data_IF_608508341815
#
_entry.id   IF_608508341815
#
_cell.length_a   1.000
_cell.length_b   1.000
_cell.length_c   1.000
_cell.angle_alpha   90.00
_cell.angle_beta   90.00
_cell.angle_gamma   90.00
#
_symmetry.space_group_name_H-M   'P 1'
#
loop_
_entity.id
_entity.type
_entity.pdbx_description
1 polymer ?
#
# COMPACT_ATOMS: atom_id res chain seq x y z
N UNK A 1 -24.67 12.63 9.96
CA UNK A 1 -24.60 13.73 9.17
C UNK A 1 -25.64 12.69 8.04
N UNK A 2 -26.99 13.17 7.76
CA UNK A 2 -28.09 12.40 7.11
C UNK A 2 -27.67 11.99 6.29
N UNK A 3 -28.27 10.89 5.73
CA UNK A 3 -27.80 9.55 4.44
C UNK A 3 -29.15 9.75 4.22
N UNK A 4 -28.91 10.63 2.70
CA UNK A 4 -30.16 11.13 1.66
C UNK A 4 -30.47 9.75 0.85
N UNK A 5 -31.27 8.60 0.94
CA UNK A 5 -31.87 7.49 0.68
C UNK A 5 -32.90 7.94 -0.64
N UNK A 6 -32.68 7.97 -1.59
CA UNK A 6 -33.70 8.15 -2.59
C UNK A 6 -33.78 6.80 -3.75
N UNK A 7 -34.83 7.32 -4.25
CA UNK A 7 -34.86 5.86 -5.56
C UNK A 7 -33.76 6.47 -6.70
N UNK A 8 -33.35 5.64 -7.83
CA UNK A 8 -32.96 5.97 -8.78
C UNK A 8 -33.22 7.08 -10.04
N UNK A 9 -35.14 6.95 -10.03
CA UNK A 9 -35.49 8.08 -10.62
C UNK A 9 -35.52 9.47 -10.02
N UNK A 10 -35.54 9.34 -8.87
CA UNK A 10 -35.90 10.75 -8.10
C UNK A 10 -34.18 11.08 -7.92
N UNK A 11 -33.03 10.59 -8.08
CA UNK A 11 -31.54 10.71 -7.89
C UNK A 11 -31.14 11.43 -9.35
N UNK A 12 -31.84 10.55 -10.31
CA UNK A 12 -31.88 11.02 -11.51
C UNK A 12 -32.38 12.34 -12.05
N UNK A 13 -33.49 12.61 -11.62
CA UNK A 13 -33.93 14.27 -11.61
C UNK A 13 -33.39 15.46 -10.88
N UNK A 14 -32.53 14.83 -9.91
CA UNK A 14 -32.51 15.56 -8.75
C UNK A 14 -31.11 16.16 -9.06
N UNK A 15 -29.93 14.78 -9.47
CA UNK A 15 -28.96 15.46 -10.45
C UNK A 15 -29.08 16.26 -11.48
N UNK A 16 -29.70 16.40 -12.83
CA UNK A 16 -30.40 16.77 -13.66
C UNK A 16 -30.89 18.80 -12.98
N UNK A 17 -31.21 18.28 -12.01
CA UNK A 17 -31.83 19.88 -11.47
C UNK A 17 -30.34 20.50 -10.64
N UNK A 18 -29.18 19.38 -10.54
CA UNK A 18 -28.24 20.36 -10.21
C UNK A 18 -27.05 20.47 -11.27
N UNK A 19 -27.76 20.44 -12.58
CA UNK A 19 -27.12 20.78 -13.65
C UNK A 19 -26.33 19.59 -14.45
N UNK A 20 -25.98 18.37 -13.67
CA UNK A 20 -25.93 17.14 -14.22
C UNK A 20 -27.08 16.41 -14.97
N UNK A 21 -27.15 17.11 -16.61
CA UNK A 21 -28.29 16.22 -17.36
C UNK A 21 -28.06 14.51 -17.37
N UNK A 22 -28.36 13.60 -16.54
CA UNK A 22 -28.23 12.15 -16.67
C UNK A 22 -30.00 11.51 -16.80
N UNK A 23 -30.08 10.45 -17.42
CA UNK A 23 -31.32 9.94 -17.91
C UNK A 23 -30.99 8.50 -16.82
N UNK A 24 -31.93 8.04 -15.93
CA UNK A 24 -31.94 7.01 -15.35
C UNK A 24 -31.25 6.05 -15.61
N UNK A 25 -31.72 5.63 -17.08
CA UNK A 25 -30.83 4.07 -17.46
C UNK A 25 -29.07 4.30 -18.02
N UNK A 26 -28.28 5.71 -17.74
CA UNK A 26 -27.16 5.77 -17.94
C UNK A 26 -26.88 5.72 -16.17
N UNK A 27 -27.78 6.21 -15.34
CA UNK A 27 -27.16 6.13 -13.90
C UNK A 27 -27.19 4.81 -13.23
N UNK A 28 -28.37 3.93 -13.61
CA UNK A 28 -28.23 2.85 -13.83
C UNK A 28 -27.45 2.01 -14.34
N UNK A 29 -26.68 2.48 -15.17
CA UNK A 29 -25.31 1.55 -15.36
C UNK A 29 -24.19 2.05 -14.95
N UNK A 30 -24.07 3.43 -14.60
CA UNK A 30 -23.10 3.90 -13.56
C UNK A 30 -22.64 2.63 -12.29
N UNK A 31 -24.38 3.38 -11.58
CA UNK A 31 -24.36 2.38 -10.32
C UNK A 31 -23.84 0.55 -10.32
N UNK A 32 -24.28 0.17 -11.56
CA UNK A 32 -23.75 -1.51 -11.75
C UNK A 32 -21.99 -1.19 -11.87
N UNK A 33 -21.35 -0.17 -12.58
CA UNK A 33 -20.23 -0.35 -12.74
C UNK A 33 -18.87 0.53 -11.60
N UNK A 34 -20.03 0.92 -10.73
CA UNK A 34 -19.16 1.68 -9.58
C UNK A 34 -19.96 0.92 -8.30
N UNK A 35 -20.46 -0.43 -8.08
CA UNK A 35 -21.08 -1.10 -7.18
C UNK A 35 -20.15 -1.24 -5.63
N UNK A 36 -19.35 -1.30 -5.97
CA UNK A 36 -18.32 -1.48 -5.19
C UNK A 36 -18.00 -0.48 -4.10
N UNK A 37 -17.97 0.83 -4.73
CA UNK A 37 -18.21 2.65 -3.94
C UNK A 37 -19.20 3.02 -3.57
N UNK A 38 -20.62 2.57 -4.92
CA UNK A 38 -21.79 3.24 -3.91
C UNK A 38 -22.57 2.03 -3.25
N UNK A 39 -23.37 2.18 -2.52
CA UNK A 39 -23.98 1.36 -1.73
C UNK A 39 -25.49 1.29 -1.71
N UNK A 40 -25.83 0.22 -3.02
CA UNK A 40 -27.15 -0.11 -3.12
C UNK A 40 -28.02 -0.48 -2.08
N UNK A 41 -29.02 0.10 -1.39
CA UNK A 41 -30.26 -0.66 -0.55
C UNK A 41 -31.84 -0.87 -1.12
N UNK A 42 -31.62 -2.00 -1.72
CA UNK A 42 -32.84 -3.02 -1.74
C UNK A 42 -33.95 -2.10 -1.11
N UNK A 43 -34.99 -1.65 -1.67
CA UNK A 43 -36.25 -1.44 -0.97
C UNK A 43 -37.33 -1.61 -2.19
N UNK A 44 -38.13 -3.06 -2.07
CA UNK A 44 -39.01 -3.32 -2.41
C UNK A 44 -38.79 -3.30 -3.83
N UNK A 45 -39.20 -3.31 -4.94
CA UNK A 45 -39.40 -2.89 -6.15
C UNK A 45 -38.40 -2.16 -7.00
N UNK A 46 -37.30 -0.92 -5.97
CA UNK A 46 -36.70 -0.34 -6.40
C UNK A 46 -35.37 -0.44 -5.57
N UNK A 47 -34.10 0.52 -6.00
CA UNK A 47 -33.06 0.16 -5.65
C UNK A 47 -33.11 1.55 -5.08
N UNK A 48 -32.82 1.53 -3.45
CA UNK A 48 -32.20 3.16 -3.08
C UNK A 48 -30.63 3.88 -3.33
N UNK A 49 -30.14 4.74 -3.84
CA UNK A 49 -28.97 5.02 -3.89
C UNK A 49 -29.23 6.05 -2.86
N UNK A 50 -27.86 6.32 -2.07
CA UNK A 50 -27.69 7.39 -1.19
C UNK A 50 -26.68 9.01 -1.68
N UNK A 51 -27.61 9.83 -2.40
CA UNK A 51 -27.55 10.80 -2.90
C UNK A 51 -26.35 11.72 -2.60
N UNK A 52 -25.52 11.43 -1.64
CA UNK A 52 -24.41 12.45 -1.20
C UNK A 52 -23.75 11.87 -1.95
N UNK A 53 -23.45 10.20 -1.43
CA UNK A 53 -22.26 9.44 -1.96
C UNK A 53 -22.52 9.85 -3.86
N UNK A 54 -23.72 9.54 -3.95
CA UNK A 54 -23.09 9.70 -5.53
C UNK A 54 -23.28 11.01 -6.25
N UNK A 55 -23.03 12.16 -5.81
CA UNK A 55 -22.86 13.42 -5.84
C UNK A 55 -21.11 13.54 -5.91
N UNK A 56 -20.94 12.79 -4.76
CA UNK A 56 -19.44 13.51 -4.46
C UNK A 56 -18.90 12.55 -5.09
N UNK A 57 -18.94 11.23 -5.61
CA UNK A 57 -18.46 10.11 -6.45
C UNK A 57 -18.65 10.45 -7.91
N UNK A 58 -19.39 11.27 -8.35
CA UNK A 58 -19.55 11.60 -9.60
C UNK A 58 -18.82 12.63 -9.85
N UNK A 59 -18.50 13.64 -8.74
CA UNK A 59 -17.73 14.78 -9.01
C UNK A 59 -15.90 14.68 -9.15
N UNK A 60 -15.71 13.38 -8.51
CA UNK A 60 -14.30 12.59 -8.33
C UNK A 60 -14.41 12.13 -9.89
N UNK A 61 -15.15 11.40 -10.48
CA UNK A 61 -14.98 10.41 -11.52
C UNK A 61 -14.82 11.15 -12.93
N UNK A 62 -16.32 12.27 -12.65
CA UNK A 62 -16.56 12.87 -14.33
C UNK A 62 -16.34 14.49 -13.70
N UNK A 63 -15.58 14.49 -15.28
CA UNK A 63 -15.29 15.77 -15.25
C UNK A 63 -16.23 16.43 -15.86
N UNK A 64 -17.91 16.77 -15.16
CA UNK A 64 -19.11 17.26 -15.92
C UNK A 64 -18.50 19.05 -16.05
N UNK A 65 -18.17 19.00 -17.07
CA UNK A 65 -18.32 20.36 -17.85
C UNK A 65 -19.68 21.66 -16.92
N UNK A 66 -18.83 22.03 -16.31
CA UNK A 66 -20.19 23.09 -15.43
C UNK A 66 -20.33 24.04 -16.58
N UNK A 67 -21.92 23.40 -16.56
CA UNK A 67 -22.63 24.60 -17.95
C UNK A 67 -22.84 26.15 -17.26
N UNK A 68 -21.82 26.91 -17.80
CA UNK A 68 -22.13 28.19 -17.05
C UNK A 68 -23.27 28.28 -17.38
N UNK A 69 -24.09 29.45 -16.73
CA UNK A 69 -25.64 29.40 -16.72
C UNK A 69 -25.49 30.62 -18.44
N UNK A 70 -26.46 29.84 -19.06
CA UNK A 70 -27.01 30.06 -20.58
C UNK A 70 -27.55 31.38 -20.32
N UNK A 71 -26.47 32.93 -20.24
CA UNK A 71 -27.19 34.29 -20.43
C UNK A 71 -27.40 34.17 -22.30
N UNK A 72 -28.69 34.20 -22.05
CA UNK A 72 -29.75 34.74 -23.58
C UNK A 72 -29.39 35.68 -24.51
N UNK A 73 -28.38 35.88 -25.14
CA UNK A 73 -27.94 36.77 -26.31
C UNK A 73 -26.76 36.98 -27.35
N UNK A 74 -27.65 37.25 -28.42
CA UNK A 74 -27.56 37.45 -30.13
C UNK A 74 -26.08 36.62 -30.75
N UNK A 75 -26.14 35.65 -31.61
CA UNK A 75 -25.70 35.90 -32.89
C UNK A 75 -24.28 37.23 -33.05
N UNK A 76 -23.60 36.13 -33.54
CA UNK A 76 -22.44 36.52 -34.25
C UNK A 76 -21.35 35.90 -34.10
N UNK A 77 -21.02 34.91 -35.72
CA UNK A 77 -20.02 34.36 -36.44
C UNK A 77 -19.06 33.50 -35.43
N UNK A 78 -18.74 32.46 -36.14
CA UNK A 78 -17.79 31.24 -36.53
C UNK A 78 -16.69 31.34 -36.06
N UNK A 79 -15.54 31.61 -35.92
CA UNK A 79 -14.02 30.83 -36.37
C UNK A 79 -14.17 29.48 -35.93
N UNK A 80 -14.32 28.42 -36.74
CA UNK A 80 -13.59 27.05 -37.04
C UNK A 80 -12.35 27.32 -37.01
N UNK A 81 -11.88 27.18 -35.34
CA UNK A 81 -10.37 26.38 -35.32
C UNK A 81 -10.45 25.06 -34.48
N UNK A 82 -10.76 24.09 -34.86
CA UNK A 82 -10.52 22.66 -34.75
C UNK A 82 -9.06 22.41 -34.60
N UNK A 83 -8.33 23.03 -33.72
CA UNK A 83 -6.64 22.15 -32.54
C UNK A 83 -6.40 22.90 -32.18
N UNK A 84 -6.62 22.02 -30.98
CA UNK A 84 -6.59 21.91 -29.94
C UNK A 84 -6.24 20.29 -29.32
N UNK A 85 -5.30 19.68 -30.37
CA UNK A 85 -4.81 19.02 -30.01
C UNK A 85 -3.99 18.86 -28.60
N UNK A 86 -4.55 18.46 -28.01
CA UNK A 86 -4.47 18.32 -26.25
C UNK A 86 -3.17 16.88 -26.02
N UNK A 87 -2.15 16.88 -25.89
CA UNK A 87 -1.57 15.50 -26.11
C UNK A 87 -1.10 14.73 -25.00
N UNK A 88 -1.72 15.21 -24.22
CA UNK A 88 -1.40 14.68 -23.11
C UNK A 88 -2.30 13.56 -21.52
N UNK A 89 -3.54 13.49 -22.09
CA UNK A 89 -3.98 12.79 -20.95
C UNK A 89 -4.43 10.82 -21.15
N UNK A 90 -4.80 10.34 -22.28
CA UNK A 90 -5.01 9.37 -22.59
C UNK A 90 -3.40 7.95 -23.17
N UNK A 91 -3.01 8.65 -23.52
CA UNK A 91 -1.46 8.16 -24.00
C UNK A 91 -0.69 7.70 -22.55
N UNK A 92 -0.25 8.79 -22.08
CA UNK A 92 -0.09 9.00 -20.64
C UNK A 92 -0.38 7.92 -19.41
N UNK A 93 -1.65 7.83 -19.36
CA UNK A 93 -2.98 6.96 -18.62
C UNK A 93 -2.17 5.48 -19.50
N UNK A 94 -2.15 5.44 -20.33
CA UNK A 94 -1.87 3.90 -21.57
C UNK A 94 -0.48 3.62 -20.95
N UNK A 95 0.23 4.29 -20.80
CA UNK A 95 1.62 4.40 -20.62
C UNK A 95 1.90 3.81 -19.26
N UNK A 96 1.40 4.25 -18.30
CA UNK A 96 1.32 4.54 -16.87
C UNK A 96 1.11 3.09 -16.78
N UNK A 97 -0.42 2.49 -17.27
CA UNK A 97 -0.80 1.16 -16.75
C UNK A 97 -0.33 -0.11 -17.34
N UNK A 98 0.74 0.32 -18.52
CA UNK A 98 1.72 -0.46 -18.83
C UNK A 98 3.04 -0.67 -18.78
N UNK A 99 3.38 0.18 -17.42
CA UNK A 99 4.52 -0.03 -16.74
C UNK A 99 3.95 -0.48 -15.38
N UNK A 100 2.97 -0.43 -14.78
CA UNK A 100 2.37 -0.98 -14.09
C UNK A 100 2.04 -2.30 -13.91
N UNK A 101 1.76 -2.64 -15.64
CA UNK A 101 1.63 -4.67 -15.77
C UNK A 101 2.82 -4.87 -16.29
N UNK A 102 4.35 -4.46 -16.61
CA UNK A 102 5.32 -5.11 -16.58
C UNK A 102 5.80 -5.31 -15.44
N UNK A 103 5.70 -3.84 -14.41
CA UNK A 103 6.12 -4.26 -12.92
C UNK A 103 5.99 -5.11 -12.48
N UNK A 104 4.46 -5.47 -12.41
CA UNK A 104 3.78 -6.62 -11.98
C UNK A 104 4.62 -7.92 -12.48
N UNK A 105 4.81 -7.90 -13.86
CA UNK A 105 5.08 -9.04 -14.43
C UNK A 105 6.28 -9.30 -13.77
N UNK A 106 7.19 -8.50 -13.82
CA UNK A 106 8.54 -8.73 -13.71
C UNK A 106 8.75 -9.08 -11.95
N UNK A 107 8.10 -8.61 -11.05
CA UNK A 107 7.62 -9.20 -9.79
C UNK A 107 7.47 -10.36 -9.44
N UNK A 108 6.30 -10.87 -10.17
CA UNK A 108 5.94 -12.76 -10.03
C UNK A 108 7.31 -13.08 -11.25
N UNK A 109 8.04 -12.73 -11.93
CA UNK A 109 8.81 -13.35 -12.49
C UNK A 109 10.24 -13.61 -11.62
N UNK A 110 10.30 -12.37 -10.79
CA UNK A 110 11.21 -12.56 -9.39
C UNK A 110 10.70 -13.65 -8.60
N UNK A 111 9.41 -13.14 -8.20
CA UNK A 111 8.91 -14.72 -7.17
C UNK A 111 8.77 -16.38 -7.83
N UNK A 112 9.14 -16.02 -8.89
CA UNK A 112 8.99 -17.72 -9.57
C UNK A 112 10.44 -17.85 -9.68
N UNK A 113 11.68 -16.66 -9.82
CA UNK A 113 12.96 -17.26 -9.78
C UNK A 113 13.05 -17.41 -8.41
N UNK A 114 12.37 -16.91 -7.15
CA UNK A 114 12.69 -17.07 -5.42
C UNK A 114 13.87 -16.06 -5.42
N UNK A 115 13.84 -15.11 -6.32
CA UNK A 115 14.69 -13.90 -5.85
C UNK A 115 14.17 -13.07 -4.89
N UNK A 116 13.31 -13.04 -4.65
CA UNK A 116 12.02 -12.27 -3.32
C UNK A 116 12.31 -13.07 -2.26
N UNK A 117 12.74 -12.23 -0.96
CA UNK A 117 12.81 -12.93 0.23
C UNK A 117 11.42 -12.61 1.08
N UNK A 118 10.46 -12.80 1.25
CA UNK A 118 9.21 -12.30 2.08
C UNK A 118 9.73 -12.33 3.17
N UNK A 119 9.77 -11.11 3.59
CA UNK A 119 10.15 -10.11 5.00
C UNK A 119 9.29 -11.11 6.14
N UNK A 120 8.18 -11.33 5.71
CA UNK A 120 7.59 -12.50 6.70
C UNK A 120 8.41 -13.61 7.40
N UNK A 121 8.95 -13.64 6.15
CA UNK A 121 9.54 -15.66 6.73
C UNK A 121 10.60 -15.50 7.28
N UNK A 122 11.34 -14.34 6.69
CA UNK A 122 12.43 -14.43 7.26
C UNK A 122 12.52 -13.44 8.82
N UNK A 123 11.33 -12.90 9.35
CA UNK A 123 11.48 -12.51 10.54
C UNK A 123 11.09 -13.72 11.51
N UNK A 124 10.21 -14.57 11.00
CA UNK A 124 9.72 -15.67 11.49
C UNK A 124 10.57 -16.97 11.83
N UNK A 125 11.62 -17.17 10.33
CA UNK A 125 13.04 -17.80 10.40
C UNK A 125 13.66 -17.71 11.66
N UNK A 126 13.70 -16.11 11.53
CA UNK A 126 14.55 -15.70 12.65
C UNK A 126 14.26 -15.94 14.43
N UNK A 127 12.77 -15.68 14.48
CA UNK A 127 12.37 -16.43 15.50
C UNK A 127 12.35 -17.37 16.04
N UNK A 128 11.75 -18.39 15.15
CA UNK A 128 12.18 -19.82 15.42
C UNK A 128 13.75 -20.11 15.87
N UNK A 129 14.69 -19.39 15.03
CA UNK A 129 16.09 -20.13 15.21
C UNK A 129 16.44 -19.44 16.75
N UNK A 130 16.54 -18.00 16.90
CA UNK A 130 16.34 -18.10 18.58
C UNK A 130 15.76 -18.52 19.77
N UNK A 131 14.70 -19.27 19.41
CA UNK A 131 14.03 -19.94 20.12
C UNK A 131 14.80 -21.35 20.57
N UNK A 132 15.15 -21.80 19.20
CA UNK A 132 15.62 -23.14 18.86
C UNK A 132 17.23 -22.83 19.89
N UNK A 133 18.03 -21.99 19.91
CA UNK A 133 18.75 -21.69 20.00
C UNK A 133 18.95 -21.57 21.73
N UNK A 134 18.02 -21.04 22.08
CA UNK A 134 17.65 -20.75 23.48
C UNK A 134 17.51 -22.71 24.29
N UNK A 135 16.48 -22.98 23.44
CA UNK A 135 16.09 -24.51 23.60
C UNK A 135 17.70 -25.65 23.92
N UNK A 136 18.45 -24.95 23.06
CA UNK A 136 19.73 -26.42 22.72
C UNK A 136 20.06 -25.68 24.01
N UNK A 137 21.15 -24.61 24.23
CA UNK A 137 21.06 -23.89 25.57
C UNK A 137 21.03 -24.57 26.81
N UNK A 138 19.45 -24.39 27.32
CA UNK A 138 18.99 -25.14 28.08
C UNK A 138 19.47 -26.56 28.32
N UNK A 139 19.51 -27.94 27.43
CA UNK A 139 19.71 -28.72 27.69
C UNK A 139 20.77 -28.90 27.59
N UNK A 140 21.88 -28.17 27.07
CA UNK A 140 23.24 -28.75 27.18
C UNK A 140 23.94 -28.02 28.40
N UNK A 141 23.33 -27.16 29.24
CA UNK A 141 23.33 -26.78 30.77
C UNK A 141 23.02 -28.00 31.92
N UNK A 142 22.40 -28.80 31.49
CA UNK A 142 21.95 -29.90 31.90
C UNK A 142 23.34 -30.96 31.76
N UNK A 143 23.58 -31.02 31.00
CA UNK A 143 24.70 -32.15 30.45
C UNK A 143 25.83 -31.41 30.92
N UNK A 144 26.02 -30.43 30.65
CA UNK A 144 27.83 -29.51 31.26
C UNK A 144 27.32 -29.70 32.76
N UNK A 145 26.40 -29.32 33.65
CA UNK A 145 25.78 -28.86 35.47
C UNK A 145 26.91 -30.48 35.52
N UNK A 146 26.29 -31.37 35.35
CA UNK A 146 26.52 -33.11 35.58
C UNK A 146 28.28 -33.45 35.63
N UNK A 147 28.69 -33.54 34.23
CA UNK A 147 30.05 -33.22 34.06
C UNK A 147 30.86 -32.74 34.85
N UNK A 148 30.67 -31.19 34.83
CA UNK A 148 31.48 -30.19 36.40
C UNK A 148 30.95 -31.11 36.95
N UNK A 149 29.87 -30.96 38.35
CA UNK A 149 29.85 -31.87 39.44
C UNK A 149 30.59 -33.39 39.68
N UNK A 150 31.08 -34.11 38.50
CA UNK A 150 31.72 -35.11 38.69
C UNK A 150 33.02 -34.75 38.87
N UNK A 151 33.74 -33.92 37.81
CA UNK A 151 34.62 -33.50 37.54
C UNK A 151 35.71 -32.37 38.85
N UNK A 152 34.63 -32.05 39.48
CA UNK A 152 35.25 -31.27 39.93
C UNK A 152 34.48 -30.77 41.74
N UNK A 153 33.66 -32.02 42.21
CA UNK A 153 32.84 -32.10 43.10
C UNK A 153 32.12 -31.13 43.12
N UNK A 154 31.65 -29.77 42.45
CA UNK A 154 30.42 -28.98 42.73
C UNK A 154 29.30 -29.80 42.92
N UNK A 155 28.74 -28.82 43.22
CA UNK A 155 27.27 -28.83 43.76
C UNK A 155 26.15 -28.55 42.46
N UNK A 156 25.93 -29.49 41.94
CA UNK A 156 25.22 -29.21 40.48
C UNK A 156 24.32 -28.46 40.66
N UNK A 157 23.31 -28.44 41.65
CA UNK A 157 22.22 -27.04 41.67
C UNK A 157 22.81 -25.56 41.55
N UNK A 158 24.13 -25.86 41.97
CA UNK A 158 24.77 -24.23 41.85
C UNK A 158 25.45 -23.92 40.48
N UNK A 159 25.99 -25.24 39.97
CA UNK A 159 26.43 -24.81 38.53
C UNK A 159 25.60 -24.70 37.44
N UNK A 160 24.44 -25.10 37.82
CA UNK A 160 23.23 -25.23 36.69
C UNK A 160 22.44 -23.40 36.85
N UNK A 161 22.64 -23.38 37.90
CA UNK A 161 21.85 -21.69 38.33
C UNK A 161 23.07 -21.02 37.66
N UNK A 162 23.85 -21.09 37.81
CA UNK A 162 25.29 -20.10 37.60
C UNK A 162 25.49 -20.17 35.95
N UNK A 163 25.37 -21.69 35.25
CA UNK A 163 25.59 -21.94 33.92
C UNK A 163 24.41 -21.27 33.19
N UNK A 164 22.98 -21.11 33.83
CA UNK A 164 21.85 -20.61 32.86
C UNK A 164 22.22 -18.98 33.49
N UNK A 165 22.78 -18.61 34.43
CA UNK A 165 22.87 -16.91 34.29
C UNK A 165 23.53 -16.79 33.24
N UNK A 166 24.85 -17.76 33.18
CA UNK A 166 25.88 -16.94 31.95
C UNK A 166 25.48 -17.08 30.60
N UNK A 167 24.54 -18.27 30.37
CA UNK A 167 23.58 -18.61 29.13
C UNK A 167 22.51 -17.03 28.86
N UNK A 168 21.53 -17.11 29.90
CA UNK A 168 20.75 -15.71 29.84
C UNK A 168 21.91 -14.05 29.68
N UNK A 169 22.86 -13.91 30.00
CA UNK A 169 24.13 -12.92 29.77
C UNK A 169 24.95 -13.08 28.28
N UNK A 170 24.99 -14.69 27.51
CA UNK A 170 25.60 -14.60 26.37
C UNK A 170 24.67 -13.90 25.25
N UNK A 171 23.29 -14.11 25.70
CA UNK A 171 21.88 -13.70 24.47
C UNK A 171 21.99 -12.51 24.62
N UNK A 172 21.74 -11.12 26.03
CA UNK A 172 22.30 -9.74 25.71
C UNK A 172 22.93 -9.56 25.45
N UNK A 173 24.67 -10.04 25.61
CA UNK A 173 25.35 -9.41 24.67
C UNK A 173 25.11 -9.42 23.18
N UNK A 174 24.84 -11.01 22.66
CA UNK A 174 24.52 -11.13 21.61
C UNK A 174 23.48 -10.32 20.66
N UNK A 175 22.53 -9.85 21.58
CA UNK A 175 21.57 -8.83 21.14
C UNK A 175 21.88 -7.51 21.09
N UNK A 176 22.63 -6.77 22.28
CA UNK A 176 23.71 -6.07 21.96
C UNK A 176 24.25 -5.59 20.47
N UNK A 177 25.31 -6.93 20.46
CA UNK A 177 25.94 -6.60 19.07
C UNK A 177 25.32 -6.99 17.87
N UNK A 178 24.35 -7.43 17.34
CA UNK A 178 23.32 -7.39 16.49
C UNK A 178 23.05 -6.06 16.68
N UNK A 179 22.37 -5.19 17.39
CA UNK A 179 21.76 -3.64 17.23
C UNK A 179 22.89 -3.05 16.84
N UNK A 180 24.15 -3.06 17.43
CA UNK A 180 24.71 -2.34 17.03
C UNK A 180 25.18 -2.26 15.72
N UNK A 181 25.55 -3.61 14.64
CA UNK A 181 25.50 -3.87 13.68
C UNK A 181 24.46 -3.44 12.55
N UNK A 182 23.12 -3.68 13.08
CA UNK A 182 22.04 -2.80 12.41
C UNK A 182 21.95 -1.99 12.50
N UNK A 183 22.42 -1.22 13.64
CA UNK A 183 22.73 0.40 13.13
C UNK A 183 23.91 0.92 12.33
N UNK A 184 25.05 0.19 12.47
CA UNK A 184 25.99 0.53 11.82
C UNK A 184 25.70 0.74 9.92
N UNK A 185 24.83 -0.82 9.92
CA UNK A 185 24.46 -1.03 8.26
C UNK A 185 23.20 0.31 8.17
N UNK A 186 22.71 1.04 9.20
CA UNK A 186 21.50 1.71 8.41
C UNK A 186 22.04 3.41 8.67
N UNK A 187 23.38 3.66 8.82
CA UNK A 187 24.32 4.71 8.60
C UNK A 187 24.55 4.77 7.26
N UNK A 188 25.77 3.35 7.34
CA UNK A 188 25.92 3.19 5.63
C UNK A 188 24.67 3.66 4.69
N UNK A 189 23.74 2.86 4.73
CA UNK A 189 22.67 3.30 3.37
C UNK A 189 22.63 4.50 3.50
N UNK A 190 22.24 5.41 4.33
CA UNK A 190 22.07 6.74 4.47
C UNK A 190 23.36 7.62 4.11
N UNK A 191 24.19 7.19 4.24
CA UNK A 191 25.44 7.83 3.57
C UNK A 191 25.60 7.27 2.01
N UNK A 192 25.31 6.33 1.41
CA UNK A 192 25.28 6.11 0.24
C UNK A 192 23.84 6.85 -0.44
N UNK A 193 23.18 7.13 0.14
CA UNK A 193 21.62 8.01 -0.54
C UNK A 193 22.25 9.55 -0.39
N UNK A 194 23.13 10.06 -0.23
CA UNK A 194 23.59 11.54 0.03
C UNK A 194 24.61 11.80 -1.02
N UNK A 195 25.24 10.70 -2.03
CA UNK A 195 26.27 10.99 -3.19
C UNK A 195 25.72 10.91 -4.52
N UNK A 196 24.30 10.82 -4.83
CA UNK A 196 24.26 10.81 -6.24
C UNK A 196 24.20 12.85 -6.65
N UNK A 197 25.07 13.20 -7.23
CA UNK A 197 24.09 14.21 -7.44
C UNK A 197 23.23 14.03 -8.93
N UNK A 198 22.46 15.10 -9.16
CA UNK A 198 21.17 14.72 -10.37
C UNK A 198 21.78 15.12 -11.51
N UNK A 199 21.98 13.80 -11.96
CA UNK A 199 22.54 13.73 -13.85
C UNK A 199 22.01 14.27 -14.46
N UNK A 200 22.09 15.50 -15.53
CA UNK A 200 22.13 16.06 -16.64
C UNK A 200 21.63 17.71 -16.70
N UNK A 201 22.14 18.48 -16.48
CA UNK A 201 21.89 19.67 -17.08
C UNK A 201 23.13 19.36 -18.33
N UNK A 202 22.57 19.38 -19.63
CA UNK A 202 23.16 19.45 -20.67
C UNK A 202 23.52 20.68 -21.15
N UNK A 203 24.81 21.15 -20.84
CA UNK A 203 24.91 22.75 -21.31
C UNK A 203 25.74 22.75 -22.47
N UNK A 204 25.15 22.32 -23.82
CA UNK A 204 25.23 22.49 -25.28
C UNK A 204 25.52 24.15 -25.71
N UNK A 205 26.60 24.53 -25.03
CA UNK A 205 26.91 25.98 -25.81
C UNK A 205 28.16 25.30 -27.06
N UNK A 206 27.40 25.57 -28.11
CA UNK A 206 28.15 26.34 -29.31
C UNK A 206 27.23 26.70 -30.19
#
# INVERSE_FOLDING_TARGET
>A
MAEQWMSITDAASALTAAGDRVDRTSLSRYLKQHADALPLKPAGKSNLVDFKALVLHRGENMRVRQAAPTVVGNLGQQPTSSDTNFPGTKLDGSKRKANADAEIREMDLAERRKELTPTDEVDQAGRDAVALMQSAFERAVEGEAQKLSLQYGWEERVVRIALKGFARAGVSVFNRLVLEKLDAMRRDDVGVRSIEPPDGEDYSEE
#
